data_IF_255562510154
#
_entry.id   IF_255562510154
#
_cell.length_a   1.000
_cell.length_b   1.000
_cell.length_c   1.000
_cell.angle_alpha   90.00
_cell.angle_beta   90.00
_cell.angle_gamma   90.00
#
_symmetry.space_group_name_H-M   'P 1'
#
loop_
_entity.id
_entity.type
_entity.pdbx_description
1 polymer ?
#
# COMPACT_ATOMS: atom_id res chain seq x y z
N UNK A 1 4.39 18.84 -11.20
CA UNK A 1 5.04 18.15 -10.12
C UNK A 1 5.46 16.53 -10.79
N UNK A 2 6.56 15.93 -10.66
CA UNK A 2 6.84 14.82 -11.27
C UNK A 2 6.61 13.61 -9.96
N UNK A 3 5.99 12.60 -10.02
CA UNK A 3 6.10 11.88 -8.90
C UNK A 3 6.50 10.20 -9.55
N UNK A 4 7.36 9.94 -8.48
CA UNK A 4 8.28 8.00 -8.87
C UNK A 4 6.58 7.59 -7.38
N UNK A 5 6.21 7.01 -7.85
CA UNK A 5 5.58 5.89 -7.10
C UNK A 5 5.40 4.59 -7.19
N UNK A 6 6.22 3.99 -5.91
CA UNK A 6 6.46 2.24 -5.71
C UNK A 6 5.52 1.04 -4.58
N UNK A 7 5.31 0.73 -5.42
CA UNK A 7 4.73 -0.54 -4.65
C UNK A 7 5.38 -2.09 -4.69
N UNK A 8 5.72 -2.38 -3.56
CA UNK A 8 5.87 -3.52 -3.09
C UNK A 8 5.76 -4.29 -2.00
N UNK A 9 4.17 -3.94 -1.35
CA UNK A 9 2.83 -4.51 -0.70
C UNK A 9 2.30 -5.77 -0.90
N UNK A 10 2.34 -6.32 -2.01
CA UNK A 10 1.36 -7.19 -2.39
C UNK A 10 2.58 -7.95 -3.35
N UNK A 11 1.90 -8.92 -4.15
CA UNK A 11 2.57 -9.84 -5.30
C UNK A 11 3.60 -9.13 -6.68
N UNK A 12 2.77 -8.10 -6.70
CA UNK A 12 3.56 -7.35 -7.66
C UNK A 12 4.72 -6.03 -7.05
N UNK A 13 5.72 -6.11 -7.78
CA UNK A 13 6.63 -4.81 -7.46
C UNK A 13 6.60 -4.45 -8.85
N UNK A 14 5.92 -2.79 -8.45
CA UNK A 14 5.96 -1.80 -9.52
C UNK A 14 6.12 -0.49 -8.71
N UNK A 15 6.64 0.38 -10.13
CA UNK A 15 6.49 1.77 -10.58
C UNK A 15 6.03 2.31 -11.51
N UNK A 16 5.73 4.12 -11.20
CA UNK A 16 5.09 4.76 -12.00
C UNK A 16 5.86 6.12 -11.83
N UNK A 17 5.97 7.01 -12.94
CA UNK A 17 5.97 8.06 -13.45
C UNK A 17 4.87 8.82 -13.63
N UNK A 18 4.31 9.76 -12.85
CA UNK A 18 3.28 10.58 -13.11
C UNK A 18 3.44 11.86 -12.85
N UNK A 19 3.19 12.72 -14.12
CA UNK A 19 2.64 14.30 -14.28
C UNK A 19 1.83 14.74 -13.58
N UNK A 20 1.71 15.29 -12.44
CA UNK A 20 -0.02 15.56 -11.31
C UNK A 20 -0.21 17.21 -12.12
N UNK A 21 0.79 18.03 -12.54
CA UNK A 21 0.70 19.12 -13.44
C UNK A 21 -0.56 19.12 -14.72
N UNK A 22 -0.03 17.73 -15.13
CA UNK A 22 -0.95 17.53 -16.66
C UNK A 22 -2.16 15.92 -15.98
N UNK A 23 -2.12 15.85 -15.12
CA UNK A 23 -2.46 14.78 -14.91
C UNK A 23 -2.23 13.30 -16.15
N UNK A 24 -1.05 13.28 -16.10
CA UNK A 24 -1.05 12.20 -17.30
C UNK A 24 0.40 11.18 -16.89
N UNK A 25 0.09 9.88 -16.48
CA UNK A 25 0.87 8.68 -16.49
C UNK A 25 2.15 8.68 -17.82
N UNK A 26 3.51 8.95 -17.21
CA UNK A 26 4.59 9.01 -17.93
C UNK A 26 5.14 7.75 -18.49
N UNK A 27 5.24 7.45 -17.38
CA UNK A 27 5.61 5.75 -17.46
C UNK A 27 5.53 4.40 -16.10
N UNK A 28 5.08 3.31 -16.88
CA UNK A 28 4.61 2.59 -15.66
C UNK A 28 5.47 0.44 -15.94
N UNK A 29 5.76 0.51 -14.94
CA UNK A 29 6.49 -0.82 -14.71
C UNK A 29 6.27 -2.03 -13.78
N UNK A 30 6.05 -3.01 -14.11
CA UNK A 30 5.19 -4.06 -12.80
C UNK A 30 5.75 -5.48 -13.25
N UNK A 31 6.21 -6.13 -12.74
CA UNK A 31 6.71 -7.80 -12.97
C UNK A 31 5.88 -8.32 -11.46
N UNK A 32 5.05 -9.60 -11.67
CA UNK A 32 4.90 -10.42 -10.98
C UNK A 32 5.64 -11.26 -10.28
N UNK A 33 6.55 -10.75 -9.01
CA UNK A 33 7.47 -11.54 -8.71
C UNK A 33 7.46 -12.65 -7.95
N UNK A 34 6.66 -11.87 -6.62
CA UNK A 34 6.12 -12.97 -5.49
C UNK A 34 7.04 -12.78 -4.14
N UNK A 35 8.56 -12.77 -4.54
CA UNK A 35 9.57 -13.06 -3.74
C UNK A 35 11.04 -11.89 -4.65
N UNK A 36 11.71 -11.77 -3.22
CA UNK A 36 13.00 -11.13 -4.36
C UNK A 36 12.63 -9.59 -4.65
N UNK A 37 11.39 -8.75 -3.88
CA UNK A 37 11.57 -7.05 -4.06
C UNK A 37 12.34 -6.56 -4.02
N UNK A 38 13.59 -7.10 -3.28
CA UNK A 38 15.23 -6.07 -3.31
C UNK A 38 15.95 -6.03 -4.17
N UNK A 39 15.83 -7.26 -5.10
CA UNK A 39 16.89 -7.04 -6.26
C UNK A 39 16.14 -6.80 -7.21
N UNK A 40 14.72 -6.80 -7.29
CA UNK A 40 13.87 -6.22 -8.96
C UNK A 40 13.84 -4.71 -8.89
N UNK A 41 13.84 -4.00 -7.55
CA UNK A 41 13.16 -2.74 -7.33
C UNK A 41 13.73 -1.85 -8.13
N UNK A 42 14.88 -1.76 -8.23
CA UNK A 42 15.65 -0.76 -8.91
C UNK A 42 15.28 -0.79 -10.69
N UNK A 43 15.37 -1.85 -11.16
CA UNK A 43 15.40 -2.45 -12.23
C UNK A 43 14.32 -2.17 -12.92
N UNK A 44 12.88 -1.99 -12.26
CA UNK A 44 11.19 -1.73 -12.34
C UNK A 44 11.38 0.25 -11.96
N UNK A 45 12.15 0.69 -11.63
CA UNK A 45 12.52 1.87 -11.55
C UNK A 45 13.11 2.35 -12.76
N UNK A 46 14.46 1.75 -13.30
CA UNK A 46 14.74 2.47 -14.20
C UNK A 46 13.88 2.18 -15.72
N UNK A 47 13.04 1.18 -15.63
CA UNK A 47 12.21 0.80 -17.06
C UNK A 47 11.07 1.85 -16.75
N UNK A 48 10.39 2.49 -15.38
CA UNK A 48 9.54 3.72 -15.98
C UNK A 48 10.06 4.88 -16.05
N UNK A 49 11.28 5.38 -15.24
CA UNK A 49 11.93 6.18 -15.96
C UNK A 49 11.91 6.25 -17.40
N UNK A 50 12.35 5.00 -18.06
CA UNK A 50 12.97 5.02 -19.12
C UNK A 50 11.32 5.19 -20.64
N UNK A 51 10.94 4.64 -19.86
CA UNK A 51 9.58 4.67 -20.74
C UNK A 51 8.64 6.25 -20.72
N UNK A 52 9.09 7.25 -18.99
CA UNK A 52 8.86 8.32 -18.95
C UNK A 52 9.93 9.46 -19.99
N UNK A 53 10.46 9.19 -19.84
CA UNK A 53 12.14 9.65 -20.66
C UNK A 53 12.66 10.93 -19.55
N UNK A 54 12.61 10.27 -18.43
CA UNK A 54 13.14 11.23 -17.18
C UNK A 54 14.72 10.54 -16.50
N UNK A 55 15.06 10.76 -15.69
CA UNK A 55 16.09 10.51 -15.09
C UNK A 55 15.40 10.79 -13.39
N UNK A 56 16.57 10.22 -12.62
CA UNK A 56 15.59 10.21 -11.33
C UNK A 56 15.85 11.76 -10.77
N UNK A 57 16.73 12.70 -11.24
CA UNK A 57 17.02 13.75 -11.43
C UNK A 57 15.41 14.55 -11.75
N UNK A 58 14.71 14.27 -12.16
CA UNK A 58 13.27 15.18 -12.43
C UNK A 58 12.20 15.00 -11.39
N UNK A 59 12.56 13.77 -10.27
CA UNK A 59 11.79 13.78 -10.01
C UNK A 59 11.61 14.78 -8.49
N UNK A 60 10.05 15.18 -8.57
CA UNK A 60 10.03 16.03 -7.52
C UNK A 60 9.55 15.95 -6.18
N UNK A 61 8.80 14.04 -6.21
CA UNK A 61 8.56 13.56 -4.80
C UNK A 61 8.20 12.09 -5.05
N UNK A 62 8.65 11.47 -3.92
CA UNK A 62 8.78 10.17 -4.01
C UNK A 62 7.12 9.45 -3.25
N UNK A 63 6.73 8.44 -3.87
CA UNK A 63 5.12 8.08 -2.77
C UNK A 63 5.27 6.58 -3.31
N UNK A 64 4.70 5.51 -1.84
CA UNK A 64 5.19 4.49 -1.41
C UNK A 64 4.08 3.64 -0.86
N UNK A 65 3.60 2.85 -0.78
CA UNK A 65 2.71 1.79 -0.21
C UNK A 65 3.31 1.67 0.68
N UNK A 66 2.69 1.75 2.19
CA UNK A 66 3.35 1.44 3.67
C UNK A 66 2.41 0.80 3.95
N UNK A 67 1.37 -0.36 3.04
CA UNK A 67 1.20 -1.47 3.43
C UNK A 67 -0.51 -1.24 4.16
N UNK A 68 -1.49 -2.55 5.06
CA UNK A 68 -0.72 -3.32 4.93
C UNK A 68 -0.39 -4.56 3.76
N UNK A 69 0.07 -5.68 4.09
CA UNK A 69 1.08 -6.66 3.39
C UNK A 69 2.09 -6.93 3.65
N UNK A 70 3.12 -7.37 2.67
CA UNK A 70 4.00 -7.99 2.25
C UNK A 70 4.85 -7.50 3.66
N UNK A 71 5.49 -8.04 5.25
CA UNK A 71 6.44 -7.80 5.68
C UNK A 71 8.05 -7.18 5.25
N UNK A 72 8.47 -8.02 4.67
CA UNK A 72 9.67 -7.71 4.12
C UNK A 72 9.12 -6.82 2.92
N UNK A 73 8.62 -6.75 1.77
CA UNK A 73 7.99 -6.41 0.39
C UNK A 73 8.28 -5.16 1.07
N UNK A 74 7.03 -4.32 1.81
CA UNK A 74 7.05 -3.42 2.42
C UNK A 74 8.20 -2.51 2.98
N UNK A 75 8.76 -2.96 3.96
CA UNK A 75 10.14 -2.31 4.06
C UNK A 75 11.32 -1.94 2.83
N UNK A 76 11.55 -3.12 1.98
CA UNK A 76 11.99 -2.69 0.79
C UNK A 76 11.37 -1.57 0.21
N UNK A 77 10.01 -1.14 -0.41
CA UNK A 77 9.64 -0.40 -1.08
C UNK A 77 9.83 1.12 0.03
N UNK A 78 9.22 1.05 1.07
CA UNK A 78 9.75 2.09 1.74
C UNK A 78 11.38 2.60 2.06
N UNK A 79 11.90 1.88 2.73
CA UNK A 79 13.51 2.00 2.32
C UNK A 79 14.20 2.74 1.11
N UNK A 80 13.77 1.96 -0.23
CA UNK A 80 13.87 2.64 -1.45
C UNK A 80 13.31 4.45 -1.03
N UNK A 81 12.11 4.11 -1.45
CA UNK A 81 11.66 5.72 -1.55
C UNK A 81 12.37 6.78 -0.24
N UNK A 82 12.88 6.35 0.85
CA UNK A 82 13.27 7.16 2.12
C UNK A 82 14.68 7.28 1.51
N UNK A 83 15.21 6.36 0.79
CA UNK A 83 16.57 6.87 0.26
C UNK A 83 16.61 7.44 -0.94
N UNK A 84 15.80 7.20 -1.77
CA UNK A 84 15.79 8.44 -3.27
C UNK A 84 15.75 9.63 -2.84
N UNK A 85 14.76 10.13 -1.55
CA UNK A 85 14.12 11.27 -1.25
C UNK A 85 14.99 12.22 -0.34
N UNK A 86 16.14 11.19 0.46
CA UNK A 86 17.03 11.59 1.01
C UNK A 86 18.25 12.21 -0.11
N UNK A 87 18.36 11.34 -1.10
CA UNK A 87 19.74 11.60 -2.33
C UNK A 87 19.46 13.27 -3.46
N UNK A 88 17.71 12.72 -3.28
CA UNK A 88 17.00 14.01 -4.57
C UNK A 88 16.93 15.30 -3.31
N UNK A 89 16.73 15.28 -2.28
CA UNK A 89 16.29 16.36 -1.31
C UNK A 89 14.66 16.13 -1.74
N UNK A 90 13.82 15.71 -1.84
CA UNK A 90 11.95 15.97 -2.53
C UNK A 90 11.95 14.80 -0.74
N UNK A 91 10.45 15.39 -1.21
CA UNK A 91 9.10 14.67 -0.27
C UNK A 91 9.08 13.73 -0.52
N UNK A 92 8.75 12.67 0.54
CA UNK A 92 8.21 11.27 0.38
C UNK A 92 7.12 10.87 1.24
N UNK A 93 5.87 10.55 0.38
CA UNK A 93 4.67 10.31 0.92
C UNK A 93 4.18 8.53 1.17
N UNK A 94 4.01 8.24 2.29
CA UNK A 94 3.11 7.20 1.87
C UNK A 94 1.91 7.03 2.05
N UNK A 95 1.15 5.49 1.43
CA UNK A 95 0.04 5.39 1.06
C UNK A 95 -0.67 4.08 1.21
N UNK A 96 -1.70 3.96 2.64
CA UNK A 96 -1.98 2.15 2.76
C UNK A 96 -2.24 1.63 1.60
N UNK A 97 -2.25 0.29 1.67
CA UNK A 97 -2.42 0.05 0.80
C UNK A 97 -4.41 -0.35 0.53
N UNK A 98 -4.81 -0.02 1.85
CA UNK A 98 -6.13 -0.24 1.96
C UNK A 98 -6.89 1.29 1.29
N UNK A 99 -6.47 2.07 1.58
CA UNK A 99 -6.47 4.00 0.65
C UNK A 99 -6.87 3.28 -1.06
N UNK A 100 -5.54 2.74 -1.35
CA UNK A 100 -5.25 2.20 -2.65
C UNK A 100 -6.82 1.23 -3.00
N UNK A 101 -7.03 0.22 -1.98
CA UNK A 101 -7.82 -1.03 -2.78
C UNK A 101 -9.28 0.44 -2.78
N UNK A 102 -9.78 0.90 -2.09
CA UNK A 102 -10.65 1.57 -1.69
C UNK A 102 -10.86 2.54 -2.90
N UNK A 103 -9.92 3.25 -2.96
CA UNK A 103 -10.16 4.38 -4.56
C UNK A 103 -9.95 3.12 -6.00
N UNK A 104 -9.61 2.37 -5.45
CA UNK A 104 -9.64 1.16 -6.93
C UNK A 104 -10.83 0.75 -7.20
N UNK A 105 -11.63 0.93 -5.77
CA UNK A 105 -13.24 -0.03 -5.76
C UNK A 105 -13.89 1.28 -6.45
N UNK A 106 -13.90 2.29 -6.12
CA UNK A 106 -14.04 3.95 -6.13
C UNK A 106 -14.50 4.39 -7.39
N UNK A 107 -13.30 3.58 -8.53
CA UNK A 107 -13.61 3.91 -9.61
C UNK A 107 -14.60 2.76 -10.37
N UNK A 108 -14.99 1.64 -10.14
CA UNK A 108 -16.07 0.76 -10.31
C UNK A 108 -17.14 1.32 -9.93
N UNK A 109 -17.53 1.57 -8.53
CA UNK A 109 -18.90 1.93 -8.30
C UNK A 109 -18.59 3.82 -7.33
N UNK A 110 -18.94 4.46 -8.35
CA UNK A 110 -18.73 6.01 -7.91
C UNK A 110 -19.81 6.48 -6.76
N UNK A 111 -19.75 6.88 -5.89
CA UNK A 111 -20.18 7.96 -4.73
C UNK A 111 -21.08 6.80 -3.79
N UNK A 112 -20.09 5.77 -4.01
CA UNK A 112 -20.54 4.66 -2.70
C UNK A 112 -19.53 4.54 -1.75
N UNK A 113 -20.07 3.92 -0.30
CA UNK A 113 -18.79 4.19 0.52
C UNK A 113 -18.00 2.97 0.68
N UNK A 114 -16.76 2.74 0.78
CA UNK A 114 -15.76 0.99 0.39
C UNK A 114 -15.25 1.01 1.58
N UNK A 115 -15.74 -0.58 1.80
CA UNK A 115 -14.83 -1.16 3.27
C UNK A 115 -13.80 -2.16 2.23
N UNK A 116 -12.64 -1.47 2.81
CA UNK A 116 -10.99 -2.36 2.48
C UNK A 116 -10.63 -3.43 3.27
N UNK A 117 -10.84 -4.69 2.80
CA UNK A 117 -10.68 -5.51 3.86
C UNK A 117 -9.81 -6.72 2.80
N UNK A 118 -8.55 -6.93 4.01
CA UNK A 118 -7.85 -7.94 3.42
C UNK A 118 -7.66 -8.87 4.30
N UNK A 119 -7.41 -10.17 3.87
CA UNK A 119 -7.16 -11.54 5.17
C UNK A 119 -5.78 -11.49 5.11
N UNK A 120 -5.43 -11.09 6.56
CA UNK A 120 -4.71 -11.46 7.59
C UNK A 120 -3.71 -12.74 7.60
N UNK A 121 -4.26 -13.26 7.40
CA UNK A 121 -4.18 -15.16 7.38
C UNK A 121 -4.28 -15.05 9.30
N UNK A 122 -4.38 -16.37 9.62
CA UNK A 122 -4.28 -16.41 10.88
C UNK A 122 -5.83 -16.23 11.50
N UNK A 123 -6.80 -16.83 10.82
CA UNK A 123 -8.45 -15.88 11.34
C UNK A 123 -8.00 -14.19 11.75
N UNK A 124 -7.76 -13.79 10.98
CA UNK A 124 -7.80 -12.12 11.18
C UNK A 124 -8.10 -11.41 9.75
N UNK A 125 -8.17 -10.21 10.18
CA UNK A 125 -8.81 -9.20 8.86
C UNK A 125 -8.50 -8.25 9.21
N UNK A 126 -7.49 -7.50 8.24
CA UNK A 126 -7.04 -5.58 8.07
C UNK A 126 -7.85 -4.96 7.47
N UNK A 127 -8.73 -4.29 8.12
CA UNK A 127 -9.63 -3.49 7.59
C UNK A 127 -9.94 -2.17 7.35
N UNK A 128 -10.46 -1.23 6.82
CA UNK A 128 -10.76 0.02 7.16
C UNK A 128 -12.02 0.18 6.38
N UNK A 129 -12.64 1.49 6.58
CA UNK A 129 -14.19 2.10 6.41
C UNK A 129 -13.93 3.22 5.67
N UNK A 130 -14.21 3.59 4.22
CA UNK A 130 -13.99 4.54 3.49
C UNK A 130 -15.48 5.24 2.98
N UNK A 131 -15.91 6.62 3.13
CA UNK A 131 -16.90 7.63 3.16
C UNK A 131 -16.74 7.41 1.31
N UNK A 132 -17.91 7.67 0.87
CA UNK A 132 -18.16 7.77 -0.33
C UNK A 132 -17.34 8.65 -1.59
N UNK A 133 -17.02 9.80 -0.92
CA UNK A 133 -15.79 10.54 -1.14
C UNK A 133 -14.16 10.26 -1.21
N UNK A 134 -13.91 8.97 -0.54
CA UNK A 134 -12.53 8.32 -0.55
C UNK A 134 -12.06 8.78 0.87
N UNK A 135 -12.84 9.83 1.93
CA UNK A 135 -12.11 10.10 3.37
C UNK A 135 -12.42 9.00 3.89
N UNK A 136 -11.16 8.64 4.64
CA UNK A 136 -11.30 7.40 5.44
C UNK A 136 -12.17 7.75 6.95
N UNK A 137 -13.22 7.01 7.34
CA UNK A 137 -14.13 6.70 8.19
C UNK A 137 -13.81 6.38 9.48
N UNK A 138 -12.85 5.80 9.57
CA UNK A 138 -11.94 5.27 10.85
C UNK A 138 -11.15 4.62 10.82
N UNK A 139 -9.35 4.80 11.57
CA UNK A 139 -8.48 3.88 11.63
C UNK A 139 -8.13 2.38 10.79
N UNK A 140 -7.48 1.83 10.38
CA UNK A 140 -6.94 0.73 9.63
C UNK A 140 -6.64 -0.12 11.20
N UNK A 141 -7.28 -1.15 11.21
CA UNK A 141 -6.70 -2.30 12.09
C UNK A 141 -7.21 -4.09 11.71
N UNK A 142 -6.27 -4.82 12.71
CA UNK A 142 -6.78 -6.01 12.70
C UNK A 142 -7.61 -6.57 13.26
N UNK A 143 -8.66 -7.50 13.06
CA UNK A 143 -10.03 -7.84 13.50
C UNK A 143 -9.83 -9.42 13.17
N UNK A 144 -10.57 -9.97 14.30
CA UNK A 144 -10.30 -11.40 13.86
C UNK A 144 -11.80 -11.47 12.51
N UNK A 145 -11.96 -12.49 12.10
CA UNK A 145 -12.89 -12.94 11.41
C UNK A 145 -14.21 -13.14 12.16
N UNK A 146 -14.23 -13.03 13.13
CA UNK A 146 -15.86 -12.94 13.57
C UNK A 146 -16.27 -11.16 13.50
N UNK A 147 -15.59 -10.94 14.45
CA UNK A 147 -15.68 -9.26 14.35
C UNK A 147 -15.81 -8.71 13.24
N UNK A 148 -14.19 -9.00 12.06
CA UNK A 148 -14.87 -8.57 10.83
C UNK A 148 -16.58 -8.45 10.01
N UNK A 149 -16.77 -10.09 10.36
CA UNK A 149 -18.03 -10.21 9.98
C UNK A 149 -19.12 -9.22 10.40
N UNK A 150 -19.01 -9.18 11.62
CA UNK A 150 -19.95 -8.13 12.36
C UNK A 150 -19.76 -6.90 12.14
N UNK A 151 -18.75 -6.52 11.86
CA UNK A 151 -18.56 -5.07 11.27
C UNK A 151 -19.15 -5.11 10.04
N UNK A 152 -18.50 -5.75 9.41
CA UNK A 152 -19.54 -5.64 7.51
C UNK A 152 -20.98 -6.20 7.92
N UNK A 153 -21.35 -6.13 8.68
CA UNK A 153 -22.78 -6.70 8.72
C UNK A 153 -23.79 -5.47 8.76
N UNK A 154 -22.98 -4.45 9.26
CA UNK A 154 -23.41 -3.01 9.37
C UNK A 154 -23.34 -2.05 8.44
N UNK A 155 -22.30 -2.02 7.68
CA UNK A 155 -21.49 -1.62 6.72
C UNK A 155 -22.65 -1.47 5.65
N UNK A 156 -22.87 -0.35 5.15
CA UNK A 156 -23.61 0.02 3.97
C UNK A 156 -22.67 0.65 2.91
N UNK A 157 -22.69 -0.41 2.35
CA UNK A 157 -21.33 -0.08 1.05
C UNK A 157 -20.87 -1.00 -0.19
N UNK A 158 -19.40 -0.85 -0.84
CA UNK A 158 -19.07 -1.92 -1.39
C UNK A 158 -17.65 -2.59 -0.36
N UNK A 159 -17.83 -3.91 -0.48
CA UNK A 159 -16.27 -4.82 0.28
C UNK A 159 -15.46 -4.91 -0.94
N UNK A 160 -14.20 -4.53 -0.76
CA UNK A 160 -13.31 -4.95 -1.97
C UNK A 160 -12.57 -5.79 -1.33
N UNK A 161 -11.21 -6.38 -1.59
CA UNK A 161 -10.29 -7.15 -1.31
C UNK A 161 -10.49 -8.55 -0.73
N UNK A 162 -9.42 -8.97 -0.25
CA UNK A 162 -9.23 -10.74 -0.40
C UNK A 162 -10.30 -11.25 0.75
N UNK A 163 -10.15 -10.59 1.84
CA UNK A 163 -11.27 -10.87 2.51
C UNK A 163 -12.82 -11.09 2.52
N UNK A 164 -12.91 -10.26 1.20
CA UNK A 164 -14.41 -10.15 0.52
C UNK A 164 -15.52 -11.42 0.59
N UNK A 165 -14.84 -12.73 0.12
CA UNK A 165 -15.72 -14.25 0.47
C UNK A 165 -15.72 -14.23 1.72
N UNK A 166 -15.09 -13.45 3.18
CA UNK A 166 -15.19 -14.64 4.31
C UNK A 166 -16.03 -13.36 5.07
N UNK A 167 -16.53 -12.21 4.07
CA UNK A 167 -17.34 -11.14 4.76
C UNK A 167 -18.83 -11.05 4.34
N UNK A 168 -19.07 -11.60 2.97
CA UNK A 168 -20.10 -11.94 2.33
C UNK A 168 -19.87 -13.16 1.04
N UNK A 169 -20.05 -13.82 1.89
CA UNK A 169 -20.40 -15.36 1.26
C UNK A 169 -20.54 -15.33 0.15
N UNK A 170 -21.64 -15.04 -0.63
CA UNK A 170 -22.19 -14.81 -1.87
C UNK A 170 -21.69 -13.36 -2.76
N UNK A 171 -20.51 -13.47 -2.54
CA UNK A 171 -19.73 -12.23 -2.75
C UNK A 171 -19.14 -13.01 -4.45
N UNK A 172 -19.25 -12.59 -5.35
CA UNK A 172 -18.78 -13.14 -7.03
C UNK A 172 -17.42 -12.66 -6.98
N UNK A 173 -16.41 -13.06 -7.88
CA UNK A 173 -16.00 -12.02 -9.01
C UNK A 173 -14.55 -12.35 -8.28
N UNK A 174 -13.08 -11.54 -8.60
CA UNK A 174 -11.67 -11.44 -8.34
C UNK A 174 -11.69 -10.12 -7.40
N UNK A 175 -11.55 -10.87 -6.16
CA UNK A 175 -11.01 -10.09 -4.75
C UNK A 175 -9.34 -10.37 -4.45
N UNK A 176 -8.63 -10.08 -5.41
CA UNK A 176 -7.26 -10.19 -5.33
C UNK A 176 -7.21 -8.92 -4.69
N UNK A 177 -6.21 -8.47 -3.85
CA UNK A 177 -5.14 -7.45 -3.67
C UNK A 177 -4.36 -6.48 -4.54
N UNK A 178 -5.34 -6.63 -5.77
CA UNK A 178 -4.58 -5.91 -6.72
C UNK A 178 -4.97 -4.66 -7.11
N UNK A 179 -4.06 -3.77 -7.69
CA UNK A 179 -4.73 -2.46 -8.30
C UNK A 179 -3.11 -2.04 -9.28
N UNK A 180 -3.70 -1.18 -9.94
CA UNK A 180 -2.98 -0.28 -10.69
C UNK A 180 -1.76 0.33 -9.41
N UNK A 181 -0.65 0.33 -10.45
CA UNK A 181 0.36 1.76 -9.42
C UNK A 181 0.05 2.79 -9.86
N UNK A 182 -0.29 2.85 -10.99
CA UNK A 182 -1.04 4.69 -11.38
C UNK A 182 -2.22 5.21 -10.31
N UNK A 183 -2.76 4.42 -9.35
CA UNK A 183 -3.58 4.64 -7.94
C UNK A 183 -2.62 5.24 -6.92
N UNK A 184 -1.44 4.16 -6.88
CA UNK A 184 -0.81 5.14 -6.02
C UNK A 184 -0.28 6.78 -6.18
N UNK A 185 0.63 6.57 -7.24
CA UNK A 185 0.78 7.76 -7.71
C UNK A 185 -0.05 8.91 -7.94
N UNK A 186 -1.14 8.62 -8.04
CA UNK A 186 -2.15 10.36 -7.79
C UNK A 186 -2.82 10.47 -6.47
N UNK A 187 -2.76 9.04 -5.68
CA UNK A 187 -3.24 9.07 -4.33
C UNK A 187 -2.34 9.78 -3.58
N UNK A 188 -0.87 9.83 -3.65
CA UNK A 188 0.62 9.90 -2.99
C UNK A 188 0.62 11.67 -3.96
N UNK A 189 0.39 11.78 -4.90
CA UNK A 189 0.26 13.40 -5.24
C UNK A 189 -0.41 14.31 -5.13
N UNK A 190 -1.82 13.69 -4.29
CA UNK A 190 -2.94 14.60 -3.49
C UNK A 190 -2.64 14.56 -2.10
N UNK A 191 -2.29 13.65 -1.65
CA UNK A 191 -1.90 13.68 0.02
C UNK A 191 -0.71 15.19 0.06
N UNK A 192 -0.66 15.39 1.42
CA UNK A 192 -0.28 16.33 2.15
C UNK A 192 1.35 15.84 2.48
N UNK A 193 2.18 17.21 1.76
CA UNK A 193 3.34 16.78 2.29
C UNK A 193 3.86 16.86 3.71
N UNK A 194 2.97 17.09 4.64
CA UNK A 194 3.43 17.06 6.12
C UNK A 194 3.00 15.83 6.66
N UNK A 195 2.18 14.93 5.92
CA UNK A 195 2.11 13.52 6.25
C UNK A 195 3.09 12.95 6.88
N UNK A 196 4.91 13.57 6.79
CA UNK A 196 5.88 12.87 7.21
C UNK A 196 6.40 11.68 6.35
N UNK A 197 7.78 11.87 6.78
CA UNK A 197 8.19 10.53 6.12
C UNK A 197 7.83 9.15 6.06
N UNK A 198 7.22 8.75 5.02
CA UNK A 198 6.51 7.15 4.86
C UNK A 198 7.45 6.68 5.75
N UNK A 199 6.33 5.66 7.12
CA UNK A 199 7.32 4.63 7.73
C UNK A 199 6.22 3.04 7.42
N UNK A 200 6.86 1.98 7.76
CA UNK A 200 5.41 0.84 7.60
C UNK A 200 4.66 0.41 8.87
N UNK A 201 3.33 0.43 7.90
CA UNK A 201 2.22 0.54 8.90
C UNK A 201 1.77 -0.86 9.11
N UNK A 202 2.37 -1.42 10.54
CA UNK A 202 1.75 -2.83 11.17
C UNK A 202 0.68 -2.74 11.95
N UNK A 203 -0.37 -3.56 11.35
CA UNK A 203 -1.62 -3.62 12.06
C UNK A 203 -1.60 -5.00 13.27
N UNK A 204 -0.62 -5.61 12.75
CA UNK A 204 -0.23 -6.90 13.52
C UNK A 204 1.00 -6.50 14.27
N UNK A 205 0.73 -7.04 15.68
CA UNK A 205 2.69 -6.88 16.57
C UNK A 205 3.21 -8.03 16.67
N UNK A 206 4.49 -7.48 16.82
CA UNK A 206 5.18 -8.77 16.78
C UNK A 206 4.53 -10.18 17.34
N UNK A 207 4.72 -11.17 16.75
CA UNK A 207 4.61 -12.23 17.41
C UNK A 207 5.67 -12.65 18.58
N UNK A 208 6.83 -12.07 18.62
CA UNK A 208 8.04 -12.50 18.95
C UNK A 208 7.46 -12.42 20.51
N UNK A 209 7.53 -13.51 21.41
CA UNK A 209 7.94 -13.70 22.40
C UNK A 209 9.76 -13.28 23.37
N UNK A 210 9.43 -12.29 24.11
CA UNK A 210 10.94 -12.57 25.12
C UNK A 210 11.22 -13.44 25.18
N UNK A 211 12.79 -14.23 24.81
CA UNK A 211 13.13 -15.58 25.93
C UNK A 211 13.16 -14.58 27.35
N UNK A 212 11.97 -15.67 27.98
CA UNK A 212 12.47 -15.11 29.50
C UNK A 212 13.38 -16.73 30.16
N UNK A 213 14.60 -16.32 30.01
CA UNK A 213 14.89 -17.30 30.65
C UNK A 213 16.73 -17.93 30.18
N UNK A 214 17.30 -16.57 29.11
CA UNK A 214 18.72 -16.90 29.09
C UNK A 214 19.29 -15.37 28.66
N UNK A 215 19.89 -15.18 29.86
CA UNK A 215 20.60 -13.45 30.14
C UNK A 215 21.93 -14.97 29.86
N UNK A 216 22.76 -13.99 29.13
CA UNK A 216 24.40 -14.28 29.10
C UNK A 216 24.85 -13.38 30.25
N UNK A 217 25.49 -13.89 31.59
CA UNK A 217 26.32 -13.02 32.04
C UNK A 217 27.43 -12.42 31.37
N UNK A 218 26.88 -11.07 31.42
CA UNK A 218 28.31 -10.28 30.36
C UNK A 218 29.62 -10.54 31.49
N UNK A 219 30.77 -10.63 31.14
CA UNK A 219 31.87 -11.02 31.58
C UNK A 219 32.38 -9.70 31.70
N UNK A 220 32.25 -8.89 32.97
CA UNK A 220 32.85 -7.41 33.62
C UNK A 220 34.62 -7.88 33.33
#
# INVERSE_FOLDING_TARGET
MIVLALDTAGVDCAAAVYDSGRNTMLGEASDMIGKGHAEHLIGIVDRALDQAGLTLSDIDRLVVTIGPGSFTGIRVGVAAARGFALSLDVPAVGITTLEVMASAQREKTPHRAVLAAMDAKRDEIYLQPFAADGSPLDEPRALSVEQAQAFAAGFEGEITGSATPLLRPDADGDHANKFPISLVARLGAAASPDAGKPKPLYLRGPDAKPQAGYAIARRV
#
